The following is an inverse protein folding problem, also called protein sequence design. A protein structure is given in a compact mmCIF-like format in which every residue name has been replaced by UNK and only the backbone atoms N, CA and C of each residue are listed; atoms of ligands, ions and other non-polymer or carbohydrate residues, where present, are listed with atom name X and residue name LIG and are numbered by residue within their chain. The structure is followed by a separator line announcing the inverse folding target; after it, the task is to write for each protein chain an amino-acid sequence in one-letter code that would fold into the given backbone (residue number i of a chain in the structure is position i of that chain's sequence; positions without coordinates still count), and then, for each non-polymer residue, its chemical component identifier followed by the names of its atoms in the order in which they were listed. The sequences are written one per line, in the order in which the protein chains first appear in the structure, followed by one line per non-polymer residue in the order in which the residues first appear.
data_IF_448671391255
#
_entry.id   IF_448671391255
#
_cell.length_a   1.000
_cell.length_b   1.000
_cell.length_c   1.000
_cell.angle_alpha   90.00
_cell.angle_beta   90.00
_cell.angle_gamma   90.00
#
_symmetry.space_group_name_H-M   'P 1'
#
loop_
_entity.id
_entity.type
_entity.pdbx_description
1 polymer ?
#
# COMPACT_ATOMS: atom_id res chain seq x y z
N UNK A 1 33.68 -17.39 15.76
CA UNK A 1 33.72 -16.50 17.07
C UNK A 1 34.15 -16.86 18.38
N UNK A 2 35.03 -16.61 19.05
CA UNK A 2 35.62 -16.59 20.23
C UNK A 2 34.30 -17.55 21.44
N UNK A 3 34.36 -19.02 21.68
CA UNK A 3 33.76 -19.62 22.47
C UNK A 3 32.95 -18.49 23.67
N UNK A 4 34.37 -18.03 24.33
CA UNK A 4 33.87 -17.01 25.50
C UNK A 4 33.00 -16.06 24.98
N UNK A 5 33.21 -15.53 23.65
CA UNK A 5 32.29 -14.23 23.51
C UNK A 5 30.91 -14.21 23.50
N UNK A 6 31.03 -16.15 22.87
CA UNK A 6 29.28 -16.62 22.67
C UNK A 6 28.63 -16.78 23.49
N UNK A 7 29.45 -17.27 24.84
CA UNK A 7 28.54 -17.74 26.28
C UNK A 7 27.94 -16.27 26.69
N UNK A 8 29.38 -14.87 26.42
CA UNK A 8 28.61 -13.69 27.02
C UNK A 8 27.60 -13.72 26.75
N UNK A 9 27.39 -13.56 25.08
CA UNK A 9 26.26 -13.08 24.18
C UNK A 9 24.97 -13.74 24.44
N UNK A 10 25.23 -15.31 24.91
CA UNK A 10 23.94 -15.74 25.38
C UNK A 10 23.14 -15.29 27.12
N UNK A 11 24.38 -15.25 27.49
CA UNK A 11 23.58 -14.62 28.81
C UNK A 11 23.20 -13.44 28.92
N UNK A 12 24.08 -12.87 28.22
CA UNK A 12 23.08 -11.23 28.21
C UNK A 12 21.67 -11.03 27.81
N UNK A 13 21.47 -11.87 26.51
CA UNK A 13 20.45 -12.30 25.92
C UNK A 13 19.38 -12.62 26.64
N UNK A 14 19.58 -13.65 27.41
CA UNK A 14 18.58 -14.76 28.38
C UNK A 14 18.56 -13.80 29.92
N UNK A 15 19.03 -12.26 30.00
CA UNK A 15 19.31 -11.29 30.90
C UNK A 15 18.09 -10.69 30.08
N UNK A 16 17.87 -10.09 28.95
CA UNK A 16 17.20 -8.78 28.14
C UNK A 16 15.81 -9.78 28.17
N UNK A 17 15.73 -11.09 28.03
CA UNK A 17 14.85 -11.88 27.98
C UNK A 17 14.35 -11.94 29.77
N UNK A 18 14.66 -11.93 30.03
CA UNK A 18 13.86 -11.92 31.76
C UNK A 18 13.54 -10.69 32.37
N UNK A 19 14.03 -9.71 31.95
CA UNK A 19 13.88 -8.13 32.61
C UNK A 19 12.65 -7.78 31.72
N UNK A 20 12.78 -7.80 30.29
CA UNK A 20 11.96 -7.15 29.07
C UNK A 20 10.77 -7.93 28.61
N UNK A 21 10.78 -9.43 28.56
CA UNK A 21 10.07 -10.16 27.95
C UNK A 21 10.87 -11.08 26.87
N UNK A 22 10.34 -12.38 26.66
CA UNK A 22 10.37 -12.86 25.50
C UNK A 22 10.50 -12.26 23.88
N UNK A 23 11.38 -12.29 23.43
CA UNK A 23 11.36 -11.77 21.68
C UNK A 23 11.89 -10.49 21.67
N UNK A 24 11.90 -9.76 22.84
CA UNK A 24 12.39 -8.79 22.95
C UNK A 24 14.27 -8.23 22.05
N UNK A 25 14.65 -9.19 21.93
CA UNK A 25 16.16 -9.37 21.33
C UNK A 25 16.19 -10.88 21.02
N UNK A 26 16.44 -11.10 19.81
CA UNK A 26 16.70 -12.53 19.07
C UNK A 26 17.75 -11.98 18.05
N UNK A 27 18.21 -13.57 17.30
CA UNK A 27 19.20 -13.30 16.28
C UNK A 27 18.51 -13.94 15.35
N UNK A 28 18.54 -12.75 13.95
CA UNK A 28 17.58 -13.48 13.03
C UNK A 28 18.04 -14.17 11.46
N UNK A 29 19.19 -15.28 12.78
CA UNK A 29 19.33 -16.79 12.20
C UNK A 29 18.38 -17.79 12.82
N UNK A 30 17.97 -17.41 13.93
CA UNK A 30 17.12 -18.51 14.77
C UNK A 30 15.67 -18.71 14.76
N UNK A 31 14.56 -17.25 13.76
CA UNK A 31 13.48 -17.30 13.42
C UNK A 31 13.31 -17.95 12.19
N UNK A 32 12.33 -18.80 11.43
CA UNK A 32 11.92 -18.61 10.26
C UNK A 32 11.52 -17.40 9.82
N UNK A 33 11.57 -16.70 9.00
CA UNK A 33 11.19 -15.67 8.29
C UNK A 33 9.52 -15.28 7.90
N UNK A 34 9.30 -14.92 8.99
CA UNK A 34 7.49 -15.14 8.64
C UNK A 34 7.16 -14.33 7.75
N UNK A 35 6.77 -14.75 6.77
CA UNK A 35 5.78 -14.12 5.53
C UNK A 35 5.27 -12.88 6.07
N UNK A 36 5.29 -11.43 5.07
CA UNK A 36 4.90 -10.01 5.77
C UNK A 36 3.67 -10.29 5.51
N UNK A 37 2.18 -10.44 6.62
CA UNK A 37 0.78 -10.25 6.13
C UNK A 37 0.47 -9.00 5.66
N UNK A 38 -0.18 -8.82 3.88
CA UNK A 38 -0.28 -7.83 3.22
C UNK A 38 -1.90 -7.81 3.09
N UNK A 39 -2.36 -6.91 2.65
CA UNK A 39 -3.55 -6.46 1.96
C UNK A 39 -3.36 -6.03 0.34
N UNK A 40 -4.10 -6.52 -0.30
CA UNK A 40 -4.12 -6.42 -1.57
C UNK A 40 -4.63 -4.69 -2.16
N UNK A 41 -4.20 -4.29 -3.10
CA UNK A 41 -4.50 -3.09 -3.85
C UNK A 41 -5.88 -3.18 -4.53
N UNK A 42 -6.06 -4.08 -4.64
CA UNK A 42 -7.00 -4.73 -5.62
C UNK A 42 -6.03 -4.57 -7.64
N UNK A 43 -5.03 -4.03 -7.70
CA UNK A 43 -4.49 -4.06 -8.55
C UNK A 43 -3.54 -5.00 -8.66
N UNK A 44 -3.56 -6.08 -9.57
CA UNK A 44 -2.57 -7.34 -9.37
C UNK A 44 -0.87 -6.89 -10.10
N UNK A 45 -0.94 -5.93 -10.80
CA UNK A 45 0.56 -5.14 -10.83
C UNK A 45 0.78 -4.14 -10.09
N UNK A 46 0.08 -3.64 -8.92
CA UNK A 46 0.74 -3.09 -7.97
C UNK A 46 0.90 -4.07 -6.89
N UNK A 47 0.30 -4.83 -6.53
CA UNK A 47 0.58 -5.95 -5.56
C UNK A 47 1.83 -6.92 -5.87
N UNK A 48 1.97 -7.03 -7.52
CA UNK A 48 3.35 -7.56 -7.84
C UNK A 48 4.94 -6.72 -7.70
N UNK A 49 4.66 -5.25 -8.19
CA UNK A 49 5.31 -4.58 -7.79
C UNK A 49 5.33 -3.57 -6.53
N UNK A 50 4.96 -4.19 -5.32
CA UNK A 50 5.02 -4.42 -3.98
C UNK A 50 6.06 -5.02 -3.39
N UNK A 51 5.95 -6.62 -4.06
CA UNK A 51 7.19 -7.54 -3.86
C UNK A 51 6.45 -8.81 -2.57
N UNK A 52 5.41 -8.33 -1.89
CA UNK A 52 4.81 -8.83 -0.88
C UNK A 52 3.07 -9.29 -1.12
N UNK A 53 2.47 -9.16 -2.60
CA UNK A 53 1.16 -9.19 -2.63
C UNK A 53 0.04 -8.35 -2.10
N UNK A 54 0.71 -7.45 -1.70
CA UNK A 54 -0.17 -5.96 -1.12
C UNK A 54 0.72 -4.97 -0.36
N UNK A 55 0.09 -4.00 0.01
CA UNK A 55 -0.01 -3.42 1.38
C UNK A 55 0.38 -3.98 2.74
N UNK A 56 1.95 -3.27 3.33
CA UNK A 56 1.90 -4.61 4.77
C UNK A 56 1.12 -4.05 5.54
N UNK A 57 0.77 -5.13 6.22
CA UNK A 57 -0.10 -4.89 7.71
C UNK A 57 1.03 -4.73 8.70
N UNK A 58 0.74 -3.98 9.62
CA UNK A 58 1.45 -3.74 10.60
C UNK A 58 2.13 -2.77 10.55
N UNK A 59 2.14 -1.45 9.34
CA UNK A 59 2.90 -0.80 8.68
C UNK A 59 2.08 0.41 8.76
N UNK A 60 2.82 1.86 8.50
CA UNK A 60 2.23 3.40 8.29
C UNK A 60 2.62 3.31 6.52
N UNK A 61 1.37 3.43 5.72
CA UNK A 61 2.08 3.70 4.16
C UNK A 61 1.62 5.13 3.91
N UNK A 62 2.32 5.79 2.44
CA UNK A 62 1.88 6.79 2.02
C UNK A 62 1.76 6.45 0.93
N UNK A 63 0.39 7.27 -0.04
CA UNK A 63 -0.10 7.25 -1.28
C UNK A 63 -0.31 8.75 -1.25
N UNK A 64 0.49 9.37 -2.38
CA UNK A 64 -0.03 10.98 -2.79
C UNK A 64 0.52 11.02 -3.98
N UNK A 65 -0.35 11.86 -4.55
CA UNK A 65 -0.30 12.62 -6.09
C UNK A 65 -0.91 13.64 -6.34
N UNK A 66 -1.11 14.34 -7.69
CA UNK A 66 -1.92 15.06 -7.85
C UNK A 66 -3.02 15.14 -7.62
N UNK A 67 -4.00 15.96 -7.87
CA UNK A 67 -5.66 16.23 -7.49
C UNK A 67 -6.25 15.69 -8.49
N UNK A 68 -7.06 14.72 -8.54
CA UNK A 68 -8.15 13.51 -9.60
C UNK A 68 -6.65 12.17 -9.80
N UNK A 69 -5.74 11.92 -9.31
CA UNK A 69 -4.83 10.75 -9.62
C UNK A 69 -5.34 9.47 -9.37
N UNK A 70 -6.58 9.54 -8.90
CA UNK A 70 -7.04 7.98 -8.23
C UNK A 70 -6.70 7.71 -6.63
N UNK A 71 -5.77 8.51 -5.77
CA UNK A 71 -5.61 8.54 -4.53
C UNK A 71 -6.98 7.79 -3.78
N UNK A 72 -8.27 8.63 -3.34
CA UNK A 72 -8.77 7.84 -3.00
C UNK A 72 -9.74 6.66 -3.46
N UNK A 73 -9.89 6.12 -4.72
CA UNK A 73 -10.11 5.27 -5.20
C UNK A 73 -9.43 4.50 -5.31
N UNK A 74 -7.62 4.37 -4.87
CA UNK A 74 -7.04 3.15 -4.91
C UNK A 74 -7.07 3.07 -3.30
N UNK A 75 -7.06 3.77 -2.34
CA UNK A 75 -7.46 3.45 -0.90
C UNK A 75 -8.71 2.59 -0.70
N UNK A 76 -10.18 2.91 -1.44
CA UNK A 76 -11.21 2.18 -0.68
C UNK A 76 -11.07 1.13 -1.78
N UNK A 77 -10.39 0.89 -2.84
CA UNK A 77 -10.27 -0.24 -3.54
C UNK A 77 -9.71 -1.27 -2.24
N UNK A 78 -8.70 -0.94 -1.76
CA UNK A 78 -7.86 -1.36 -0.96
C UNK A 78 -8.99 -1.95 1.01
N UNK A 79 -9.63 -0.79 0.94
CA UNK A 79 -10.73 -1.05 1.80
C UNK A 79 -11.33 -2.63 1.43
N UNK A 80 -12.10 -2.62 0.38
CA UNK A 80 -12.65 -3.34 -0.13
C UNK A 80 -12.50 -4.91 -0.05
N UNK A 81 -10.83 -4.69 -0.38
CA UNK A 81 -9.96 -5.92 -0.36
C UNK A 81 -10.27 -6.77 0.83
N UNK A 82 -10.09 -5.52 1.70
CA UNK A 82 -9.66 -6.02 3.54
C UNK A 82 -11.29 -6.46 3.96
N UNK A 83 -12.12 -5.87 3.57
CA UNK A 83 -13.13 -6.64 4.01
C UNK A 83 -13.81 -7.79 3.28
N UNK A 84 -13.31 -7.99 2.16
CA UNK A 84 -13.67 -9.34 1.72
C UNK A 84 -12.97 -10.47 2.32
N UNK A 85 -11.55 -10.35 2.72
CA UNK A 85 -10.90 -10.93 3.56
C UNK A 85 -11.44 -11.22 4.84
N UNK A 86 -12.66 -10.55 5.43
CA UNK A 86 -13.28 -11.00 6.76
C UNK A 86 -12.43 -9.78 7.23
N UNK A 87 -11.83 -9.04 6.59
CA UNK A 87 -11.40 -7.74 7.50
C UNK A 87 -12.25 -6.61 7.74
N UNK A 88 -11.66 -5.48 9.21
CA UNK A 88 -12.27 -4.22 9.60
C UNK A 88 -11.60 -3.21 9.10
N UNK A 89 -12.00 -1.93 8.34
CA UNK A 89 -11.66 -0.74 7.82
C UNK A 89 -12.49 0.24 8.67
N UNK A 90 -11.58 1.27 8.88
CA UNK A 90 -11.82 2.99 9.13
C UNK A 90 -11.46 3.65 8.13
N UNK A 91 -12.06 4.56 7.93
CA UNK A 91 -12.21 5.76 6.97
C UNK A 91 -11.78 7.25 7.85
N UNK A 92 -11.01 7.58 7.81
CA UNK A 92 -11.19 9.30 8.39
C UNK A 92 -11.07 10.11 7.67
N UNK A 93 -12.02 11.08 7.27
CA UNK A 93 -12.62 11.85 6.20
C UNK A 93 -12.72 13.31 6.68
N UNK A 94 -10.80 13.60 6.75
CA UNK A 94 -10.44 14.73 7.14
C UNK A 94 -11.15 16.40 6.06
N UNK A 95 -11.38 15.37 4.63
CA UNK A 95 -11.72 16.62 3.96
C UNK A 95 -13.43 16.50 3.88
N UNK A 96 -14.02 15.76 4.44
CA UNK A 96 -16.05 15.78 4.26
C UNK A 96 -15.84 15.44 3.34
N UNK A 97 -15.31 14.57 2.04
CA UNK A 97 -15.83 14.74 1.14
C UNK A 97 -15.41 13.29 0.47
N UNK A 98 -15.89 11.85 1.51
CA UNK A 98 -16.48 10.64 0.87
C UNK A 98 -17.43 10.30 0.38
N UNK A 99 -18.17 9.56 -0.56
CA UNK A 99 -18.99 9.51 -1.27
C UNK A 99 -19.34 8.31 -1.07
N UNK A 100 -20.39 7.82 -0.35
CA UNK A 100 -20.72 6.24 0.10
C UNK A 100 -21.06 5.45 -1.21
N UNK A 101 -21.78 6.13 -1.98
CA UNK A 101 -22.63 5.73 -3.09
C UNK A 101 -21.31 5.05 -4.03
N UNK A 102 -19.98 5.89 -4.54
CA UNK A 102 -18.90 5.51 -4.88
C UNK A 102 -18.24 4.29 -3.90
N UNK A 103 -18.09 4.70 -2.80
CA UNK A 103 -17.41 3.60 -2.29
C UNK A 103 -18.06 2.14 -2.65
N UNK A 104 -19.55 2.04 -1.99
CA UNK A 104 -19.91 0.97 -2.28
C UNK A 104 -20.16 0.31 -4.29
N UNK A 105 -20.06 1.16 -5.03
CA UNK A 105 -19.50 0.92 -6.22
C UNK A 105 -18.52 0.60 -6.72
N UNK A 106 -17.02 0.41 -5.45
CA UNK A 106 -15.67 -0.08 -5.65
C UNK A 106 -15.55 -1.33 -4.62
N UNK A 107 -17.01 -1.55 -4.05
CA UNK A 107 -17.51 -2.92 -3.42
C UNK A 107 -16.72 -3.03 -1.79
N UNK A 108 -16.57 -1.65 -1.61
CA UNK A 108 -16.94 -1.50 -0.18
C UNK A 108 -17.96 -1.69 0.54
N UNK A 109 -17.88 -2.45 1.32
CA UNK A 109 -19.17 -2.75 2.41
C UNK A 109 -19.60 -1.65 3.38
N UNK A 110 -20.47 -0.30 2.90
CA UNK A 110 -20.44 0.68 4.16
C UNK A 110 -21.09 0.28 5.46
N UNK A 111 -21.90 -0.33 5.42
CA UNK A 111 -22.88 -1.11 7.01
C UNK A 111 -21.49 -1.13 7.68
N UNK A 112 -20.36 -1.81 7.09
CA UNK A 112 -19.42 -2.60 7.97
C UNK A 112 -18.53 -1.32 7.91
N UNK A 113 -17.90 -0.31 7.34
CA UNK A 113 -16.97 0.47 6.75
C UNK A 113 -17.62 1.38 8.72
N UNK A 114 -16.11 2.14 9.76
CA UNK A 114 -15.97 2.64 10.39
C UNK A 114 -15.72 4.37 9.93
N UNK A 115 -17.04 5.07 9.77
CA UNK A 115 -16.11 6.60 9.04
C UNK A 115 -16.43 7.57 10.83
N UNK A 116 -15.03 8.31 10.07
CA UNK A 116 -14.64 9.17 11.41
C UNK A 116 -14.81 10.44 10.74
N UNK A 117 -15.35 11.82 10.81
CA UNK A 117 -15.15 13.11 10.19
C UNK A 117 -14.54 14.02 11.23
N UNK A 118 -13.60 14.04 11.68
CA UNK A 118 -13.07 15.13 12.60
C UNK A 118 -12.88 16.87 12.35
N UNK A 119 -13.21 17.10 13.23
CA UNK A 119 -13.01 18.73 13.37
C UNK A 119 -11.55 19.39 12.92
N UNK A 120 -10.86 18.42 13.66
CA UNK A 120 -9.12 18.91 13.85
C UNK A 120 -8.24 18.23 13.39
N UNK A 121 -7.00 18.54 12.80
CA UNK A 121 -6.08 17.36 13.05
C UNK A 121 -5.37 16.39 14.51
N UNK A 122 -5.54 16.88 15.59
CA UNK A 122 -5.25 16.34 16.64
C UNK A 122 -6.65 14.98 16.81
N UNK A 123 -7.89 15.46 16.79
CA UNK A 123 -8.76 14.60 16.49
C UNK A 123 -8.86 13.08 15.93
N UNK A 124 -8.46 14.17 14.30
CA UNK A 124 -8.19 12.64 14.05
C UNK A 124 -7.12 11.65 13.92
N UNK A 125 -6.01 12.45 14.76
CA UNK A 125 -4.75 11.20 14.93
C UNK A 125 -5.19 10.84 16.09
N UNK A 126 -6.09 11.33 16.89
CA UNK A 126 -6.19 10.87 17.87
C UNK A 126 -7.52 9.62 18.12
N UNK A 127 -8.20 9.87 17.56
CA UNK A 127 -9.41 8.66 16.63
C UNK A 127 -8.57 7.25 16.20
N UNK A 128 -7.45 7.79 15.45
CA UNK A 128 -6.69 6.61 14.53
C UNK A 128 -5.67 6.13 15.54
N UNK A 129 -5.53 6.90 16.28
CA UNK A 129 -4.87 5.65 17.63
C UNK A 129 -5.63 5.02 18.46
N UNK A 130 -6.75 5.57 18.56
CA UNK A 130 -7.79 4.69 19.65
C UNK A 130 -8.04 3.67 18.89
N UNK A 131 -8.78 3.53 17.46
CA UNK A 131 -8.87 2.75 16.64
C UNK A 131 -7.84 1.49 16.15
N UNK A 132 -6.78 2.04 16.46
CA UNK A 132 -4.97 0.96 16.34
C UNK A 132 -4.83 0.38 17.21
N UNK A 133 -5.00 0.77 18.66
CA UNK A 133 -4.91 0.22 19.89
C UNK A 133 -5.98 -0.43 20.23
N UNK A 134 -7.66 -0.53 19.90
CA UNK A 134 -8.20 -0.97 19.98
C UNK A 134 -7.98 -2.71 19.64
N UNK A 135 -6.95 -2.88 18.48
CA UNK A 135 -6.76 -4.05 18.09
C UNK A 135 -7.83 -4.57 16.62
N UNK A 136 -8.92 -4.29 16.82
CA UNK A 136 -10.35 -4.53 16.29
C UNK A 136 -10.01 -3.83 14.96
N UNK A 137 -9.26 -3.24 13.91
CA UNK A 137 -9.26 -2.91 12.71
C UNK A 137 -7.86 -3.04 12.01
N UNK A 138 -8.39 -3.87 10.95
CA UNK A 138 -7.16 -4.16 9.92
C UNK A 138 -6.55 -3.21 9.20
N UNK A 139 -7.14 -2.45 8.56
CA UNK A 139 -6.95 -1.16 7.72
C UNK A 139 -7.44 0.32 8.35
N UNK A 140 -6.66 1.29 8.53
CA UNK A 140 -7.65 2.75 8.49
C UNK A 140 -6.49 3.79 7.56
N UNK A 141 -7.44 4.15 7.00
CA UNK A 141 -7.40 5.56 5.89
C UNK A 141 -7.26 7.13 6.29
N UNK A 142 -6.38 7.45 6.12
CA UNK A 142 -6.63 8.95 6.62
C UNK A 142 -6.67 10.06 5.02
N UNK A 143 -7.51 10.66 4.92
CA UNK A 143 -7.54 11.28 3.42
C UNK A 143 -8.17 12.76 3.87
N UNK A 144 -7.30 13.81 3.75
CA UNK A 144 -6.12 13.59 3.81
C UNK A 144 -4.82 14.58 4.55
N UNK A 145 -3.59 14.25 4.67
CA UNK A 145 -3.01 14.83 5.60
C UNK A 145 -3.03 16.16 5.78
N UNK A 146 -3.06 16.87 4.17
CA UNK A 146 -3.44 18.23 4.01
C UNK A 146 -4.74 19.12 4.77
N UNK A 147 -5.91 18.53 5.07
CA UNK A 147 -6.69 18.66 5.94
C UNK A 147 -6.47 18.64 7.01
N UNK A 148 -5.50 17.81 7.83
CA UNK A 148 -5.38 17.81 9.04
C UNK A 148 -4.64 19.33 10.10
N UNK A 149 -5.54 19.88 9.85
CA UNK A 149 -5.37 21.26 10.68
C UNK A 149 -5.04 21.41 12.35
N UNK A 150 -3.95 22.11 12.92
CA UNK A 150 -4.04 22.34 14.22
C UNK A 150 -5.00 22.61 14.67
N UNK A 151 -5.49 22.63 15.44
CA UNK A 151 -6.69 23.20 16.22
C UNK A 151 -6.49 24.58 16.99
N UNK A 152 -4.98 25.14 17.19
CA UNK A 152 -4.57 26.09 17.08
C UNK A 152 -4.41 27.12 16.20
N UNK A 153 -3.97 26.43 14.75
CA UNK A 153 -4.08 27.19 13.59
C UNK A 153 -6.04 27.69 13.24
N UNK A 154 -6.97 26.67 13.69
CA UNK A 154 -8.49 26.73 13.44
C UNK A 154 -8.94 27.78 14.26
N UNK A 155 -8.23 27.78 15.47
CA UNK A 155 -8.77 28.65 16.55
C UNK A 155 -8.15 30.33 16.52
N UNK A 156 -6.80 30.82 15.95
CA UNK A 156 -6.30 31.89 15.47
C UNK A 156 -7.20 32.80 14.79
N UNK A 157 -6.55 33.86 14.45
CA UNK A 157 -6.74 34.86 13.50
C UNK A 157 -6.59 34.60 12.10
N UNK A 158 -7.41 35.17 11.56
CA UNK A 158 -7.12 34.88 10.07
C UNK A 158 -6.01 36.10 10.00
N UNK A 159 -4.76 35.28 9.32
CA UNK A 159 -3.40 35.94 9.01
C UNK A 159 -2.05 35.33 10.24
N UNK A 160 -2.49 34.92 11.41
CA UNK A 160 -1.70 34.54 12.02
C UNK A 160 -0.88 33.16 11.38
N UNK A 161 0.60 33.36 11.55
CA UNK A 161 1.72 32.82 11.14
C UNK A 161 1.11 31.44 12.19
N UNK A 162 1.29 29.92 11.66
CA UNK A 162 1.18 28.66 11.97
C UNK A 162 2.26 28.04 11.95
N UNK A 163 3.24 28.69 11.43
CA UNK A 163 4.28 27.65 10.33
C UNK A 163 5.21 26.56 11.38
N UNK A 164 4.88 25.75 10.83
CA UNK A 164 5.21 24.03 10.88
C UNK A 164 4.82 23.42 12.43
N UNK A 165 3.22 23.79 12.70
CA UNK A 165 2.27 23.21 13.88
C UNK A 165 2.01 21.77 12.81
N UNK A 166 1.66 21.63 11.55
CA UNK A 166 1.06 20.44 11.01
C UNK A 166 2.18 19.51 11.10
N UNK A 167 3.44 19.83 10.80
CA UNK A 167 4.61 19.17 10.98
C UNK A 167 5.10 18.36 12.38
N UNK A 168 4.92 19.07 13.16
CA UNK A 168 5.17 18.84 14.63
C UNK A 168 4.06 17.99 15.13
N UNK A 169 2.76 18.07 14.63
CA UNK A 169 1.46 16.87 14.68
C UNK A 169 1.86 16.03 15.08
N UNK A 170 2.30 15.70 12.91
CA UNK A 170 2.69 14.31 12.67
C UNK A 170 3.53 14.05 13.26
N UNK A 171 4.38 14.67 13.51
CA UNK A 171 5.89 13.85 14.03
C UNK A 171 5.45 12.93 15.43
N UNK A 172 4.96 13.91 16.40
CA UNK A 172 3.95 13.41 17.73
C UNK A 172 3.29 12.59 17.34
N UNK A 173 2.74 12.11 16.40
CA UNK A 173 1.70 10.93 15.99
C UNK A 173 2.78 9.75 15.42
N UNK A 174 3.25 9.94 14.62
CA UNK A 174 4.12 8.64 14.44
C UNK A 174 4.75 8.28 15.35
N UNK A 175 5.36 8.78 16.18
CA UNK A 175 6.06 8.40 17.55
C UNK A 175 4.83 7.32 18.32
N UNK A 176 3.68 8.08 18.39
CA UNK A 176 2.66 7.20 19.42
C UNK A 176 2.38 6.23 18.48
N UNK A 177 1.96 5.95 17.33
CA UNK A 177 1.35 4.91 16.31
C UNK A 177 2.57 3.99 16.47
N UNK A 178 3.68 4.52 15.86
CA UNK A 178 4.17 3.24 15.40
C UNK A 178 4.00 2.15 15.96
N UNK A 179 4.55 2.24 17.26
CA UNK A 179 4.78 1.05 18.48
C UNK A 179 2.84 0.23 18.45
N UNK A 180 1.73 0.79 18.37
CA UNK A 180 0.70 0.16 18.71
C UNK A 180 0.30 -0.07 17.34
N UNK A 181 0.63 0.28 15.86
CA UNK A 181 0.59 -0.44 14.72
C UNK A 181 1.14 -1.65 14.34
N UNK A 182 2.57 -1.73 15.10
CA UNK A 182 3.02 -3.17 14.71
C UNK A 182 2.42 -4.07 15.62
N UNK A 183 1.95 -3.53 16.91
CA UNK A 183 1.52 -4.55 17.89
C UNK A 183 0.12 -5.24 17.60
N UNK A 184 -0.73 -4.43 16.81
CA UNK A 184 -1.59 -4.73 16.75
C UNK A 184 -1.68 -5.52 14.97
N UNK A 185 -0.97 -5.50 14.52
CA UNK A 185 -1.09 -5.75 12.76
C UNK A 185 -1.83 -4.67 11.30
N UNK A 186 -2.29 -3.51 12.31
CA UNK A 186 -3.13 -2.56 11.71
C UNK A 186 -2.40 -2.11 10.59
N UNK A 187 -2.84 -1.96 9.12
CA UNK A 187 -2.34 -0.95 7.98
C UNK A 187 -3.09 0.44 8.21
N UNK A 188 -2.09 1.19 8.07
CA UNK A 188 -2.30 2.80 8.47
C UNK A 188 -1.91 3.38 6.75
N UNK A 189 -2.71 4.05 6.01
CA UNK A 189 -2.78 4.52 4.79
C UNK A 189 -2.59 5.84 4.86
N UNK A 190 -1.85 7.20 5.02
CA UNK A 190 -2.14 8.37 4.94
C UNK A 190 -1.79 8.56 3.36
N UNK A 191 -3.57 9.03 2.87
CA UNK A 191 -3.73 9.91 1.53
C UNK A 191 -2.80 11.52 1.40
N UNK A 192 -1.88 12.05 1.06
CA UNK A 192 -1.37 13.05 0.62
C UNK A 192 -1.24 14.06 -0.63
N UNK A 193 -1.08 15.26 -0.45
CA UNK A 193 -1.07 15.88 -1.69
C UNK A 193 -0.10 16.42 -1.74
N UNK A 194 0.64 16.50 -3.02
CA UNK A 194 1.74 17.27 -3.86
C UNK A 194 1.78 19.23 -3.87
N UNK A 195 3.06 19.66 -2.87
CA UNK A 195 3.09 21.22 -3.09
C UNK A 195 4.51 21.57 -3.54
N UNK A 196 4.52 22.36 -4.33
CA UNK A 196 5.74 22.66 -4.92
C UNK A 196 6.38 23.89 -4.05
N UNK A 197 8.06 23.12 -3.89
CA UNK A 197 8.50 24.30 -3.02
C UNK A 197 9.07 25.66 -4.22
N UNK A 198 8.95 26.70 -3.27
CA UNK A 198 8.94 28.04 -3.76
C UNK A 198 10.92 28.30 -4.03
N UNK A 199 11.33 28.93 -5.30
CA UNK A 199 12.88 29.00 -5.42
C UNK A 199 13.32 27.54 -5.33
N UNK A 200 13.46 26.62 -6.00
CA UNK A 200 13.89 25.38 -6.20
C UNK A 200 14.23 25.76 -8.07
N UNK A 201 15.41 25.67 -8.02
CA UNK A 201 15.73 26.33 -9.49
C UNK A 201 16.52 24.65 -10.16
N UNK A 202 17.03 23.63 -9.36
CA UNK A 202 17.31 22.68 -9.77
C UNK A 202 16.58 21.75 -8.89
N UNK A 203 16.59 20.01 -9.59
CA UNK A 203 16.33 19.08 -8.95
C UNK A 203 14.75 18.98 -9.10
N UNK A 204 13.84 18.45 -8.38
CA UNK A 204 12.53 18.29 -7.97
C UNK A 204 11.74 18.41 -7.07
N UNK A 205 11.33 20.02 -7.36
CA UNK A 205 10.40 20.82 -6.45
C UNK A 205 9.46 20.26 -5.83
N UNK A 206 8.64 18.79 -6.21
CA UNK A 206 7.57 18.70 -5.77
C UNK A 206 8.18 18.10 -4.00
N UNK A 207 7.16 18.33 -3.01
CA UNK A 207 6.89 17.84 -1.95
C UNK A 207 5.45 17.39 -1.81
N UNK A 208 5.52 16.66 -0.02
CA UNK A 208 4.56 16.44 0.29
C UNK A 208 3.97 17.30 1.65
N UNK A 209 2.98 16.94 2.05
CA UNK A 209 2.40 18.29 2.85
C UNK A 209 2.87 17.38 4.24
N UNK A 210 2.65 18.07 5.23
CA UNK A 210 2.88 17.54 7.01
C UNK A 210 4.38 17.27 7.30
N UNK A 211 5.10 18.21 6.39
CA UNK A 211 6.94 17.87 6.57
C UNK A 211 7.17 16.32 6.33
N UNK A 212 8.04 16.40 7.13
CA UNK A 212 9.34 14.80 6.54
C UNK A 212 8.73 13.82 7.79
N UNK A 213 7.84 13.87 9.02
CA UNK A 213 7.78 12.42 9.64
C UNK A 213 7.44 11.51 8.74
N UNK A 214 6.18 11.65 7.66
CA UNK A 214 5.75 10.48 7.02
C UNK A 214 6.53 10.16 6.30
N UNK A 215 7.42 10.89 5.93
CA UNK A 215 8.39 10.33 4.83
C UNK A 215 9.54 9.35 5.17
N UNK A 216 9.97 9.51 6.59
CA UNK A 216 10.74 8.83 7.17
C UNK A 216 9.65 7.12 7.78
N UNK A 217 9.07 7.51 9.03
CA UNK A 217 7.97 6.93 9.52
C UNK A 217 7.10 5.83 8.37
N UNK A 218 6.72 6.02 7.51
CA UNK A 218 6.56 4.85 6.49
C UNK A 218 7.43 4.28 5.86
N UNK A 219 6.79 2.80 5.95
CA UNK A 219 7.47 1.64 4.97
C UNK A 219 7.17 1.64 2.99
N UNK A 220 6.32 1.93 3.12
CA UNK A 220 5.58 2.22 1.73
C UNK A 220 5.31 3.72 1.10
N UNK A 221 5.64 4.12 0.43
CA UNK A 221 5.28 5.67 -0.49
C UNK A 221 5.36 4.85 -1.96
N UNK A 222 4.13 5.64 -2.50
CA UNK A 222 3.54 5.14 -3.69
C UNK A 222 2.96 6.73 -4.09
N UNK A 223 3.70 7.14 -5.78
CA UNK A 223 3.70 7.98 -6.57
C UNK A 223 2.40 7.85 -7.08
N UNK A 224 1.43 8.03 -7.42
CA UNK A 224 0.02 8.20 -8.22
C UNK A 224 -0.12 9.33 -9.33
N UNK A 225 -0.21 8.97 -10.51
CA UNK A 225 -0.23 9.66 -11.46
C UNK A 225 -1.04 9.45 -12.40
N UNK A 226 -2.26 10.22 -12.96
CA UNK A 226 -2.68 10.11 -14.20
C UNK A 226 -1.74 9.98 -15.57
N UNK A 227 -1.81 9.05 -16.07
CA UNK A 227 -1.09 9.15 -17.42
C UNK A 227 -1.63 9.48 -18.85
N UNK A 228 -3.02 8.90 -19.16
CA UNK A 228 -4.03 8.84 -19.75
C UNK A 228 -5.23 8.86 -19.83
N UNK A 229 -6.00 8.60 -20.66
CA UNK A 229 -7.66 8.81 -20.90
C UNK A 229 -7.89 7.59 -21.33
N UNK A 230 -8.49 6.57 -20.93
CA UNK A 230 -9.50 5.24 -21.38
C UNK A 230 -10.51 5.81 -22.03
N UNK A 231 -10.55 5.32 -23.20
CA UNK A 231 -11.88 5.81 -24.02
C UNK A 231 -13.04 4.73 -24.57
N UNK A 232 -14.01 5.02 -24.79
CA UNK A 232 -14.59 4.04 -25.65
C UNK A 232 -15.45 5.06 -26.69
N UNK A 233 -15.28 4.87 -27.85
CA UNK A 233 -15.04 5.83 -29.35
C UNK A 233 -14.75 7.38 -28.92
N UNK A 234 -15.76 8.24 -28.93
CA UNK A 234 -15.22 9.67 -28.17
C UNK A 234 -15.27 9.95 -26.37
N UNK A 235 -16.20 8.94 -26.06
CA UNK A 235 -16.47 9.31 -24.32
C UNK A 235 -14.79 8.97 -23.91
N UNK A 236 -14.67 9.77 -22.86
CA UNK A 236 -13.62 9.14 -21.90
C UNK A 236 -14.42 8.26 -20.61
N UNK A 237 -14.01 7.02 -20.38
CA UNK A 237 -14.86 5.96 -19.45
C UNK A 237 -13.69 6.05 -18.70
N UNK A 238 -12.21 6.41 -18.56
CA UNK A 238 -11.92 5.80 -17.45
C UNK A 238 -10.18 6.80 -17.68
N UNK A 239 -9.25 6.34 -16.94
CA UNK A 239 -7.73 7.33 -16.84
C UNK A 239 -6.93 6.10 -16.70
N UNK A 240 -5.77 6.06 -17.66
CA UNK A 240 -4.72 5.55 -17.18
C UNK A 240 -3.82 5.91 -16.17
N UNK A 241 -3.14 5.61 -15.18
CA UNK A 241 -2.81 5.46 -14.27
C UNK A 241 -1.59 4.94 -13.81
N UNK A 242 -0.74 5.33 -13.33
CA UNK A 242 0.59 4.88 -12.67
C UNK A 242 0.89 4.34 -11.48
N UNK A 243 1.25 4.10 -10.79
CA UNK A 243 1.81 4.30 -9.61
C UNK A 243 3.32 3.48 -9.38
N UNK A 244 4.29 4.58 -8.80
CA UNK A 244 5.43 4.27 -8.99
C UNK A 244 5.58 4.05 -7.04
N UNK A 245 6.08 2.94 -6.59
CA UNK A 245 6.66 2.37 -5.47
C UNK A 245 7.97 3.13 -5.05
N UNK A 246 7.79 4.56 -5.07
CA UNK A 246 9.23 5.21 -4.14
C UNK A 246 10.24 5.21 -3.35
N UNK A 247 9.39 4.19 -2.34
CA UNK A 247 10.04 3.75 -1.15
C UNK A 247 9.47 2.38 -0.64
N UNK A 248 10.34 1.60 -0.53
CA UNK A 248 9.51 0.27 0.09
C UNK A 248 10.91 -0.47 1.26
N UNK A 249 10.42 -0.87 2.19
CA UNK A 249 11.29 -1.50 3.32
C UNK A 249 10.65 -2.92 3.53
N UNK A 250 9.75 -3.91 2.44
CA UNK A 250 9.42 -5.05 2.86
C UNK A 250 9.92 -5.77 1.25
N UNK A 251 10.45 -5.11 0.21
CA UNK A 251 10.33 -5.50 -0.89
C UNK A 251 11.70 -4.54 -1.69
N UNK A 252 12.06 -5.05 -2.84
CA UNK A 252 12.75 -3.71 -3.34
C UNK A 252 11.97 -2.94 -4.06
N UNK A 253 12.24 -1.18 -3.88
CA UNK A 253 11.58 -0.08 -4.23
C UNK A 253 12.11 0.15 -5.57
N UNK A 254 11.22 1.17 -6.19
CA UNK A 254 11.22 1.88 -7.36
C UNK A 254 10.38 1.26 -8.75
N UNK A 255 10.05 0.18 -8.18
CA UNK A 255 8.74 -0.41 -9.53
C UNK A 255 8.03 0.52 -9.58
N UNK A 256 7.37 -0.07 -11.05
CA UNK A 256 6.08 0.27 -11.61
C UNK A 256 4.88 -0.08 -11.82
N UNK A 257 3.82 0.16 -11.40
CA UNK A 257 2.29 -0.36 -11.77
C UNK A 257 1.61 0.30 -12.41
N UNK A 258 1.62 0.05 -14.00
CA UNK A 258 0.22 0.87 -14.42
C UNK A 258 -1.07 -0.03 -15.11
N UNK A 259 -2.27 0.26 -14.34
CA UNK A 259 -3.58 0.16 -15.02
C UNK A 259 -4.46 1.15 -15.27
N UNK A 260 -5.90 0.76 -15.30
CA UNK A 260 -7.02 1.50 -15.60
C UNK A 260 -7.69 1.40 -14.29
N UNK A 261 -8.30 2.96 -14.28
CA UNK A 261 -9.29 3.33 -13.36
C UNK A 261 -10.46 3.49 -14.36
N UNK A 262 -11.31 2.63 -14.34
CA UNK A 262 -12.76 3.27 -15.11
C UNK A 262 -13.43 4.04 -13.51
N UNK A 263 -14.22 5.15 -14.71
CA UNK A 263 -15.26 5.83 -13.45
C UNK A 263 -16.55 5.00 -13.26
N UNK A 264 -16.71 4.88 -12.10
CA UNK A 264 -17.70 4.29 -11.16
C UNK A 264 -17.93 2.84 -10.94
N UNK A 265 -16.78 2.22 -11.25
CA UNK A 265 -16.38 0.87 -11.20
C UNK A 265 -15.14 0.35 -10.60
N UNK A 266 -13.79 1.62 -10.94
CA UNK A 266 -12.73 1.47 -10.27
C UNK A 266 -11.63 0.72 -10.96
N UNK A 267 -10.52 0.09 -10.23
CA UNK A 267 -9.75 -0.70 -11.30
C UNK A 267 -9.58 -1.93 -11.67
N UNK A 268 -9.59 -1.37 -13.01
CA UNK A 268 -10.41 -2.89 -14.36
C UNK A 268 -9.37 -4.09 -14.11
N UNK A 269 -9.48 -4.76 -12.70
CA UNK A 269 -8.71 -6.24 -12.87
C UNK A 269 -8.61 -7.28 -13.84
N UNK A 270 -9.88 -7.26 -14.39
CA UNK A 270 -10.16 -8.24 -15.45
C UNK A 270 -9.14 -7.65 -16.30
N UNK A 271 -9.03 -6.51 -16.61
CA UNK A 271 -8.28 -6.56 -17.81
C UNK A 271 -6.64 -6.34 -17.05
N UNK A 272 -6.24 -6.34 -16.00
CA UNK A 272 -4.59 -6.73 -15.32
C UNK A 272 -4.31 -8.36 -15.97
N UNK A 273 -5.24 -9.29 -15.43
CA UNK A 273 -5.43 -10.55 -15.56
C UNK A 273 -5.39 -10.50 -16.88
N UNK A 274 -5.87 -10.09 -18.03
CA UNK A 274 -5.78 -10.58 -19.32
C UNK A 274 -4.26 -10.34 -19.72
N UNK A 275 -3.56 -9.11 -19.25
CA UNK A 275 -2.28 -8.40 -19.79
C UNK A 275 -1.71 -9.30 -19.05
N UNK A 276 -1.85 -9.50 -17.70
CA UNK A 276 -0.69 -10.32 -17.25
C UNK A 276 -0.52 -12.13 -17.56
N UNK A 277 -1.49 -12.53 -17.87
CA UNK A 277 -1.55 -13.70 -18.15
C UNK A 277 -1.39 -14.19 -19.88
N UNK A 278 -1.48 -12.98 -21.02
CA UNK A 278 -0.67 -13.23 -22.18
C UNK A 278 0.78 -13.13 -21.74
N UNK A 279 0.83 -11.63 -20.76
CA UNK A 279 2.78 -11.78 -20.56
C UNK A 279 3.55 -13.07 -19.90
N UNK A 280 2.89 -14.21 -19.46
CA UNK A 280 3.00 -14.68 -18.75
C UNK A 280 2.70 -16.44 -19.67
N UNK A 281 2.22 -16.09 -20.76
CA UNK A 281 2.19 -17.07 -21.55
C UNK A 281 0.79 -17.97 -21.00
N UNK A 282 0.05 -17.73 -19.67
CA UNK A 282 -0.75 -18.32 -19.81
C UNK A 282 -2.39 -17.76 -20.53
N UNK A 283 -1.95 -16.85 -21.18
CA UNK A 283 -3.14 -17.02 -21.96
C UNK A 283 -2.84 -16.74 -23.36
N UNK A 284 -3.31 -17.34 -24.47
CA UNK A 284 -2.60 -17.43 -26.28
C UNK A 284 -3.39 -16.05 -26.34
N UNK A 285 -2.85 -15.04 -27.16
CA UNK A 285 -3.25 -14.29 -27.70
C UNK A 285 -2.73 -14.54 -29.44
N UNK A 286 -3.89 -14.43 -30.23
CA UNK A 286 -3.52 -15.25 -31.89
C UNK A 286 -4.81 -13.69 -32.17
N UNK A 287 -4.07 -12.64 -32.87
CA UNK A 287 -4.41 -11.91 -33.32
C UNK A 287 -5.13 -11.24 -32.38
N UNK A 288 -6.75 -10.77 -32.64
CA UNK A 288 -8.11 -9.97 -32.01
C UNK A 288 -8.02 -11.05 -31.03
N UNK A 289 -8.34 -12.74 -31.00
CA UNK A 289 -8.51 -13.64 -30.49
C UNK A 289 -7.42 -13.65 -28.98
N UNK A 290 -8.40 -14.05 -27.73
CA UNK A 290 -7.91 -14.71 -26.63
C UNK A 290 -8.28 -16.35 -26.45
N UNK A 291 -7.44 -16.70 -25.97
CA UNK A 291 -7.81 -17.96 -25.91
C UNK A 291 -7.14 -18.71 -24.25
N UNK A 292 -7.79 -19.20 -23.17
CA UNK A 292 -7.08 -20.14 -22.15
C UNK A 292 -7.53 -21.29 -22.37
N UNK A 293 -6.34 -22.41 -21.98
CA UNK A 293 -6.35 -24.23 -22.24
C UNK A 293 -7.06 -24.38 -23.64
N UNK A 294 -6.83 -23.63 -24.91
CA UNK A 294 -7.27 -24.10 -26.08
C UNK A 294 -8.84 -23.74 -26.40
N UNK A 295 -9.23 -22.72 -25.37
CA UNK A 295 -11.04 -22.27 -25.68
C UNK A 295 -10.55 -20.85 -25.74
N UNK A 296 -11.62 -20.53 -27.08
CA UNK A 296 -11.71 -18.98 -27.02
C UNK A 296 -12.31 -18.31 -25.66
N UNK A 297 -11.74 -17.72 -25.37
CA UNK A 297 -12.66 -16.69 -24.08
C UNK A 297 -13.22 -15.19 -24.63
N UNK A 298 -12.63 -14.24 -25.61
CA UNK A 298 -13.11 -13.70 -26.38
C UNK A 298 -12.37 -13.11 -27.79
N UNK A 299 -12.96 -12.13 -28.61
CA UNK A 299 -12.19 -11.15 -29.29
C UNK A 299 -12.53 -9.59 -29.25
N UNK A 300 -10.81 -9.61 -29.04
CA UNK A 300 -10.88 -8.08 -27.93
C UNK A 300 -10.52 -7.91 -26.12
N UNK A 301 -9.72 -7.05 -25.89
CA UNK A 301 -9.47 -7.17 -24.19
C UNK A 301 -11.04 -7.05 -23.51
N UNK A 302 -11.41 -6.31 -23.76
CA UNK A 302 -13.10 -5.91 -23.45
C UNK A 302 -13.79 -7.22 -23.57
N UNK A 303 -13.94 -8.29 -24.35
CA UNK A 303 -15.21 -9.56 -24.37
C UNK A 303 -13.78 -10.51 -23.46
N UNK A 304 -12.77 -10.43 -23.62
CA UNK A 304 -12.14 -11.66 -22.67
C UNK A 304 -12.53 -11.20 -21.19
N UNK A 305 -12.52 -9.92 -20.67
CA UNK A 305 -12.43 -9.19 -19.68
C UNK A 305 -13.92 -9.65 -19.16
N UNK A 306 -15.43 -9.83 -20.09
CA UNK A 306 -16.27 -9.90 -19.31
C UNK A 306 -16.24 -10.85 -19.32
N UNK A 307 -16.07 -11.89 -19.97
CA UNK A 307 -15.90 -13.84 -20.13
C UNK A 307 -15.41 -13.82 -18.82
N UNK A 308 -14.20 -13.29 -17.95
CA UNK A 308 -13.73 -13.68 -17.07
C UNK A 308 -14.27 -13.26 -15.90
N UNK A 309 -15.14 -11.96 -15.86
CA UNK A 309 -16.48 -11.49 -14.83
C UNK A 309 -17.82 -12.81 -15.27
N UNK A 310 -17.59 -12.78 -16.38
CA UNK A 310 -18.89 -14.23 -15.79
C UNK A 310 -18.62 -15.59 -15.56
N UNK A 311 -17.05 -15.53 -15.54
CA UNK A 311 -16.48 -17.18 -15.04
C UNK A 311 -15.34 -16.67 -14.11
N UNK A 312 -15.94 -16.01 -13.14
CA UNK A 312 -15.19 -16.39 -11.58
C UNK A 312 -13.94 -17.06 -11.42
N UNK A 313 -14.71 -18.44 -11.64
CA UNK A 313 -13.57 -19.89 -11.25
C UNK A 313 -12.23 -19.65 -12.15
N UNK A 314 -12.50 -19.57 -13.49
CA UNK A 314 -11.10 -19.53 -14.28
C UNK A 314 -10.61 -17.80 -14.13
N UNK A 315 -10.72 -16.94 -13.45
CA UNK A 315 -10.47 -15.26 -13.47
C UNK A 315 -9.31 -15.99 -12.52
N UNK A 316 -10.19 -16.52 -10.92
CA UNK A 316 -9.29 -16.97 -9.94
C UNK A 316 -8.08 -17.97 -10.12
N UNK A 317 -8.60 -19.03 -11.00
CA UNK A 317 -7.80 -19.80 -11.70
C UNK A 317 -5.86 -19.36 -12.25
N UNK A 318 -6.46 -18.36 -12.97
CA UNK A 318 -5.50 -17.54 -14.04
C UNK A 318 -4.52 -16.17 -12.63
N UNK A 319 -5.48 -15.75 -12.10
CA UNK A 319 -4.84 -14.97 -10.69
C UNK A 319 -4.14 -15.68 -10.01
N UNK A 320 -4.25 -16.62 -9.27
CA UNK A 320 -3.79 -17.77 -8.76
C UNK A 320 -2.16 -18.32 -9.36
N UNK A 321 -1.80 -18.37 -10.39
CA UNK A 321 -0.77 -18.84 -11.29
C UNK A 321 0.06 -17.88 -11.68
N UNK A 322 -0.67 -16.43 -11.92
CA UNK A 322 0.67 -15.13 -11.44
C UNK A 322 0.81 -14.57 -10.73
N UNK A 323 -0.08 -15.39 -9.68
CA UNK A 323 0.68 -14.54 -8.39
C UNK A 323 1.75 -15.76 -7.57
N UNK A 324 1.43 -17.32 -8.15
CA UNK A 324 2.34 -17.76 -7.68
C UNK A 324 3.67 -17.79 -7.99
N UNK A 325 3.46 -17.61 -9.71
CA UNK A 325 4.96 -17.40 -10.23
C UNK A 325 5.34 -15.92 -10.18
N UNK A 326 4.81 -14.89 -10.19
CA UNK A 326 5.93 -13.43 -9.72
C UNK A 326 5.85 -13.35 -8.32
N UNK A 327 5.18 -13.31 -7.40
CA UNK A 327 5.70 -13.49 -5.67
C UNK A 327 6.35 -14.53 -5.05
N UNK A 328 6.33 -15.85 -5.38
CA UNK A 328 7.16 -16.53 -4.86
C UNK A 328 8.52 -16.59 -5.74
N UNK A 329 8.69 -16.22 -7.24
CA UNK A 329 10.28 -15.42 -7.33
C UNK A 329 10.70 -14.57 -6.47
N UNK A 330 10.34 -13.78 -5.91
CA UNK A 330 10.73 -12.79 -4.79
C UNK A 330 11.48 -13.42 -3.69
N UNK A 331 11.02 -14.75 -3.06
CA UNK A 331 11.20 -15.29 -1.96
C UNK A 331 12.95 -16.01 -2.25
N UNK A 332 13.01 -16.43 -3.96
CA UNK A 332 14.78 -16.94 -4.16
C UNK A 332 15.44 -16.64 -4.65
N UNK A 333 14.41 -15.56 -5.11
CA UNK A 333 16.15 -14.24 -5.59
C UNK A 333 16.82 -13.43 -4.10
N UNK A 334 16.13 -13.53 -3.01
CA UNK A 334 16.34 -13.12 -1.93
C UNK A 334 17.74 -14.30 -1.52
N UNK A 335 17.40 -15.26 -1.45
CA UNK A 335 18.32 -16.57 -0.60
C UNK A 335 19.62 -16.89 -1.79
N UNK A 336 19.51 -17.10 -3.37
CA UNK A 336 20.74 -16.78 -4.12
C UNK A 336 21.46 -15.47 -3.60
N UNK A 337 21.05 -14.52 -3.60
CA UNK A 337 21.95 -12.93 -3.60
C UNK A 337 22.67 -13.06 -2.09
N UNK A 338 22.15 -13.66 -0.89
CA UNK A 338 22.85 -14.20 0.50
C UNK A 338 24.03 -15.31 0.14
N UNK A 339 23.22 -16.53 -0.87
CA UNK A 339 24.55 -17.56 -0.77
C UNK A 339 25.72 -17.25 -1.60
N UNK A 340 25.47 -15.99 -2.45
CA UNK A 340 26.98 -15.78 -3.71
C UNK A 340 27.44 -14.92 -2.40
N UNK A 341 27.19 -14.20 -1.57
CA UNK A 341 28.05 -13.23 -1.16
C UNK A 341 28.62 -14.04 -0.13
N UNK A 342 28.52 -15.17 0.85
CA UNK A 342 29.26 -16.25 1.16
C UNK A 342 30.29 -16.57 0.85
N UNK A 343 29.93 -16.97 -0.41
CA UNK A 343 30.98 -17.63 -1.38
C UNK A 343 32.60 -16.73 -1.67
N UNK A 344 31.82 -15.75 -1.51
CA UNK A 344 33.23 -14.37 -1.75
C UNK A 344 34.14 -13.91 -0.97
N UNK A 345 33.68 -13.95 0.24
CA UNK A 345 34.45 -14.22 1.39
C UNK A 345 35.31 -15.25 2.01
N UNK A 346 35.28 -16.50 1.51
CA UNK A 346 36.18 -17.79 1.50
C UNK A 346 37.61 -17.57 0.51
N UNK A 347 37.68 -16.80 -0.41
CA UNK A 347 38.94 -16.78 -1.19
C UNK A 347 39.76 -16.06 -1.24
N UNK A 348 39.74 -15.06 0.01
CA UNK A 348 40.87 -14.24 0.64
C UNK A 348 41.29 -14.40 1.32
N UNK A 349 41.89 -16.21 2.07
CA UNK A 349 42.71 -16.16 3.60
C UNK A 349 44.04 -17.30 2.64
#
# INVERSE_FOLDING_TARGET
MDANRKKALEAALGQIERQFGKGTAMRMGDDEREAIPAISTGSLGLDIALGIGGLPKGRICEIYGPESSGKTTLTLQVIAEAQKSGGTAAFIDAEHALDPTYAEKLGVQIDDLVVSQPDTGEQALEVAELLVRSGGVDVIVIDSVAALTPRAEIEGDMGDSHVGLQARLLSQAMRKLTGAIKQTNCLVIFINQIRMKIGVMFGNPETTTGGNALKFYSSVRLDIRRIGAVKDGDEVIGNETRVKVVKNKVAPPFKKAEFQIMYGSGIYHMGELIDWGVKLNLLDKSGAWYSYNGDKIGQGKANSARFLEENQSIADEIESKIRGELLAVTVDESEEKSAKTDETEKVDE
#
